data_IF_691746163546
#
_entry.id   IF_691746163546
#
_cell.length_a   1.000
_cell.length_b   1.000
_cell.length_c   1.000
_cell.angle_alpha   90.00
_cell.angle_beta   90.00
_cell.angle_gamma   90.00
#
_symmetry.space_group_name_H-M   'P 1'
#
loop_
_entity.id
_entity.type
_entity.pdbx_description
1 polymer ?
#
# COMPACT_ATOMS: atom_id res chain seq x y z
N UNK A 1 22.90 -1.69 -18.65
CA UNK A 1 23.14 -0.36 -18.72
C UNK A 1 22.98 -0.05 -17.40
N UNK A 2 23.38 0.90 -16.63
CA UNK A 2 23.33 0.60 -15.13
C UNK A 2 22.81 1.72 -14.54
N UNK A 3 21.54 2.36 -15.32
CA UNK A 3 20.59 3.53 -14.82
C UNK A 3 19.43 3.29 -14.83
N UNK A 4 18.56 1.90 -14.91
CA UNK A 4 17.43 1.80 -14.81
C UNK A 4 17.15 1.46 -12.92
N UNK A 5 18.02 1.01 -12.50
CA UNK A 5 18.07 1.09 -10.77
C UNK A 5 17.95 2.29 -10.09
N UNK A 6 18.33 3.47 -10.58
CA UNK A 6 18.49 4.81 -9.61
C UNK A 6 17.34 5.58 -10.01
N UNK A 7 16.40 5.40 -10.35
CA UNK A 7 15.35 6.50 -10.92
C UNK A 7 13.79 6.18 -10.75
N UNK A 8 13.46 5.33 -9.65
CA UNK A 8 12.42 5.44 -8.93
C UNK A 8 11.71 6.24 -8.22
N UNK A 9 12.49 7.29 -8.00
CA UNK A 9 12.27 8.54 -7.13
C UNK A 9 11.09 9.42 -8.59
N UNK A 10 10.20 9.40 -8.58
CA UNK A 10 9.04 10.15 -9.08
C UNK A 10 9.92 11.44 -8.65
N UNK A 11 9.74 12.78 -8.84
CA UNK A 11 10.18 14.34 -8.84
C UNK A 11 8.96 14.97 -7.65
N UNK A 12 8.05 14.11 -7.19
CA UNK A 12 7.59 14.01 -6.40
C UNK A 12 7.92 13.39 -4.56
N UNK A 13 9.07 12.56 -4.76
CA UNK A 13 9.34 11.85 -3.65
C UNK A 13 8.92 10.73 -3.10
N UNK A 14 7.64 10.05 -4.91
CA UNK A 14 7.39 8.86 -3.79
C UNK A 14 8.11 7.79 -4.75
N UNK A 15 8.72 6.45 -4.28
CA UNK A 15 8.75 5.35 -4.57
C UNK A 15 7.79 5.03 -5.30
N UNK A 16 8.27 3.89 -6.93
CA UNK A 16 7.47 3.20 -7.43
C UNK A 16 7.54 2.27 -6.99
N UNK A 17 6.02 1.27 -6.98
CA UNK A 17 6.40 -0.26 -6.29
C UNK A 17 5.50 -1.27 -7.11
N UNK A 18 7.21 -2.07 -7.93
CA UNK A 18 6.83 -2.77 -8.79
C UNK A 18 6.48 -4.19 -8.33
N UNK A 19 6.46 -4.17 -6.64
CA UNK A 19 6.16 -6.03 -6.25
C UNK A 19 7.41 -6.38 -5.60
N UNK A 20 8.28 -5.58 -5.24
CA UNK A 20 9.78 -5.94 -4.65
C UNK A 20 9.84 -5.40 -3.21
N UNK A 21 10.84 -5.45 -2.73
CA UNK A 21 11.32 -4.92 -1.59
C UNK A 21 11.38 -3.18 -1.42
N UNK A 22 10.67 -2.70 -0.64
CA UNK A 22 10.79 -1.55 -0.40
C UNK A 22 12.21 -1.03 0.20
N UNK A 23 13.06 -0.20 0.07
CA UNK A 23 14.08 0.11 0.58
C UNK A 23 14.26 0.85 1.88
N UNK A 24 15.33 0.83 2.89
CA UNK A 24 14.81 1.65 3.73
C UNK A 24 14.71 3.21 3.93
N UNK A 25 14.15 3.80 4.60
CA UNK A 25 14.26 5.34 4.40
C UNK A 25 12.92 5.97 3.29
N UNK A 26 12.06 4.98 2.89
CA UNK A 26 11.04 5.19 1.82
C UNK A 26 9.73 5.26 2.82
N UNK A 27 9.54 6.74 3.07
CA UNK A 27 7.68 6.57 3.86
C UNK A 27 6.86 7.38 2.66
N UNK A 28 6.72 7.60 1.44
CA UNK A 28 5.86 7.72 0.22
C UNK A 28 5.93 6.37 -1.03
N UNK A 29 5.03 5.53 -1.18
CA UNK A 29 4.71 4.40 -2.20
C UNK A 29 3.88 4.89 -2.77
N UNK A 30 3.67 4.78 -4.37
CA UNK A 30 3.05 4.78 -5.70
C UNK A 30 3.07 3.54 -6.33
N UNK A 31 1.87 2.63 -6.45
CA UNK A 31 1.90 1.76 -7.15
C UNK A 31 1.66 1.80 -8.37
N UNK A 32 2.88 0.95 -9.37
CA UNK A 32 3.07 0.93 -10.65
C UNK A 32 1.78 0.39 -11.40
N UNK A 33 1.54 1.29 -12.52
CA UNK A 33 0.42 1.14 -12.93
C UNK A 33 0.22 -0.61 -13.96
N UNK A 34 1.26 -1.70 -13.82
CA UNK A 34 1.01 -2.27 -14.27
C UNK A 34 0.37 -3.47 -13.11
N UNK A 35 0.05 -3.21 -11.47
CA UNK A 35 -0.01 -3.76 -10.78
C UNK A 35 -1.35 -3.94 -10.83
N UNK A 36 -2.53 -4.81 -10.93
CA UNK A 36 -3.82 -5.01 -10.26
C UNK A 36 -4.56 -5.36 -8.87
N UNK A 37 -3.07 -6.12 -8.28
CA UNK A 37 -3.42 -6.47 -6.61
C UNK A 37 -2.17 -5.77 -6.07
N UNK A 38 -2.37 -5.28 -5.10
CA UNK A 38 -1.23 -5.71 -3.78
C UNK A 38 -1.75 -6.65 -2.96
N UNK A 39 -0.55 -7.48 -3.57
CA UNK A 39 -0.17 -9.09 -2.69
C UNK A 39 -0.25 -9.27 -1.36
N UNK A 40 -0.72 -10.58 -1.23
CA UNK A 40 -0.77 -10.92 0.78
C UNK A 40 0.84 -10.32 0.77
N UNK A 41 0.49 -9.92 2.16
CA UNK A 41 2.04 -9.27 3.34
C UNK A 41 2.74 -8.25 2.09
N UNK A 42 2.69 -8.15 1.37
CA UNK A 42 3.43 -6.87 0.58
C UNK A 42 4.20 -5.79 0.99
N UNK A 43 3.81 -5.23 2.25
CA UNK A 43 3.66 -4.27 3.15
C UNK A 43 4.16 -4.77 4.77
N UNK A 44 4.16 -5.89 4.96
CA UNK A 44 3.56 -6.26 6.20
C UNK A 44 4.62 -5.43 7.23
N UNK A 45 4.62 -5.43 8.55
CA UNK A 45 5.36 -4.89 9.12
C UNK A 45 6.47 -3.61 8.65
N UNK A 46 6.21 -2.99 7.55
CA UNK A 46 7.29 -1.60 7.11
C UNK A 46 6.79 -0.62 8.24
N UNK A 47 7.75 -0.40 9.09
CA UNK A 47 8.24 0.89 9.92
C UNK A 47 7.91 2.12 9.54
N UNK A 48 8.01 2.18 8.09
CA UNK A 48 8.40 3.88 7.21
C UNK A 48 7.60 4.03 6.65
N UNK A 49 6.74 3.42 5.48
CA UNK A 49 5.76 3.68 4.61
C UNK A 49 5.05 4.67 6.32
N UNK A 50 4.43 5.76 5.29
CA UNK A 50 3.28 6.76 5.48
C UNK A 50 2.17 7.08 4.86
N UNK A 51 2.89 6.82 3.66
CA UNK A 51 1.38 6.97 2.33
C UNK A 51 1.62 6.45 1.41
N UNK A 52 0.45 5.35 0.88
CA UNK A 52 0.36 4.86 -0.38
C UNK A 52 -0.69 5.36 -1.46
N UNK A 53 -0.13 5.17 -2.81
CA UNK A 53 -0.94 5.67 -3.42
C UNK A 53 -1.40 4.27 -5.06
N UNK A 54 -2.53 4.24 -4.92
CA UNK A 54 -2.57 3.39 -5.83
C UNK A 54 -3.50 3.89 -7.03
N UNK A 55 -3.15 3.70 -8.30
CA UNK A 55 -3.53 3.88 -9.19
C UNK A 55 -5.52 3.84 -9.23
N UNK A 56 -6.26 3.73 -10.25
CA UNK A 56 -7.41 3.34 -10.38
C UNK A 56 -7.11 1.91 -11.05
N UNK A 57 -6.25 0.95 -11.34
CA UNK A 57 -6.05 0.38 -11.58
C UNK A 57 -6.10 -1.26 -10.83
N UNK A 58 -5.88 -0.81 -9.58
CA UNK A 58 -5.46 -1.66 -8.56
C UNK A 58 -7.36 -1.42 -8.12
N UNK A 59 -7.24 -3.25 -8.10
CA UNK A 59 -8.61 -3.79 -7.20
C UNK A 59 -8.76 -4.64 -6.39
N UNK A 60 -7.94 -5.26 -5.99
CA UNK A 60 -7.71 -5.84 -4.06
C UNK A 60 -6.22 -5.76 -3.91
N UNK A 61 -6.52 -5.93 -2.18
CA UNK A 61 -5.60 -5.53 -1.24
C UNK A 61 -5.41 -6.80 -0.78
N UNK A 62 -5.00 -7.75 -1.07
CA UNK A 62 -4.90 -9.10 -0.40
C UNK A 62 -4.41 -9.00 1.32
N UNK A 63 -4.60 -10.34 1.58
CA UNK A 63 -4.40 -10.98 3.40
C UNK A 63 -3.13 -10.29 3.90
N UNK A 64 -3.39 -9.49 4.64
CA UNK A 64 -2.37 -8.71 5.68
C UNK A 64 -1.18 -7.99 4.77
N UNK A 65 -1.49 -7.36 3.83
CA UNK A 65 -0.80 -6.81 2.86
C UNK A 65 -0.35 -5.45 3.45
N UNK A 66 -0.49 -4.64 4.33
CA UNK A 66 0.07 -3.96 4.80
C UNK A 66 -0.34 -4.06 6.93
N UNK A 67 -0.61 -5.25 7.08
CA UNK A 67 -0.68 -5.60 8.58
C UNK A 67 0.90 -4.87 8.96
N UNK A 68 0.44 -4.37 10.41
CA UNK A 68 1.47 -3.76 11.34
C UNK A 68 2.45 -2.61 10.82
N UNK A 69 2.01 -1.93 10.02
CA UNK A 69 2.35 -1.07 9.39
C UNK A 69 2.26 0.65 10.27
N UNK A 70 3.15 0.52 11.44
CA UNK A 70 2.42 1.67 12.51
C UNK A 70 2.59 2.82 12.19
N UNK A 71 3.50 3.41 10.86
CA UNK A 71 3.61 4.33 10.46
C UNK A 71 3.11 4.96 9.61
N UNK A 72 1.89 4.09 8.90
CA UNK A 72 1.14 4.34 8.01
C UNK A 72 0.41 4.68 7.99
N UNK A 73 -0.11 6.20 7.37
CA UNK A 73 -1.60 7.22 7.71
C UNK A 73 -2.23 7.52 6.80
N UNK A 74 -1.95 7.51 5.67
CA UNK A 74 -2.50 7.87 4.26
C UNK A 74 -2.39 6.64 3.56
N UNK A 75 -3.80 5.94 3.17
CA UNK A 75 -4.14 5.04 2.09
C UNK A 75 -5.14 5.71 1.09
N UNK A 76 -4.73 5.67 -0.39
CA UNK A 76 -5.30 6.02 -1.53
C UNK A 76 -5.62 5.04 -2.14
N UNK A 77 -6.94 4.53 -2.30
CA UNK A 77 -7.32 3.64 -3.36
C UNK A 77 -8.66 3.49 -4.20
N UNK A 78 -8.54 4.58 -4.88
CA UNK A 78 -10.00 5.13 -5.57
C UNK A 78 -10.52 3.70 -6.00
N UNK A 79 -9.84 3.00 -6.86
CA UNK A 79 -10.63 1.62 -7.65
C UNK A 79 -10.51 0.36 -6.79
N UNK A 80 -10.09 0.20 -5.77
CA UNK A 80 -10.01 -1.13 -5.20
C UNK A 80 -11.41 -1.67 -4.62
N UNK A 81 -11.91 -2.73 -4.45
CA UNK A 81 -13.15 -2.99 -4.71
C UNK A 81 -12.51 -4.28 -3.40
N UNK A 82 -11.88 -4.85 -3.44
CA UNK A 82 -11.77 -5.86 -1.84
C UNK A 82 -10.72 -5.71 -1.41
N UNK A 83 -10.89 -5.40 0.05
CA UNK A 83 -9.79 -5.50 1.37
C UNK A 83 -10.23 -6.78 1.93
N UNK A 84 -9.01 -7.65 1.87
CA UNK A 84 -9.11 -8.93 2.64
C UNK A 84 -8.67 -9.14 3.80
N UNK A 85 -8.75 -10.17 4.80
CA UNK A 85 -8.53 -10.39 6.17
C UNK A 85 -7.04 -9.42 6.66
N UNK A 86 -7.51 -9.15 7.87
CA UNK A 86 -6.37 -7.84 7.94
C UNK A 86 -5.54 -7.19 7.26
N UNK A 87 -6.13 -7.05 6.15
CA UNK A 87 -5.08 -6.40 5.15
C UNK A 87 -4.68 -5.19 5.75
N UNK A 88 -4.92 -4.28 6.60
CA UNK A 88 -4.37 -3.24 7.55
C UNK A 88 -4.64 -3.43 9.13
N UNK A 89 -4.55 -4.87 9.35
CA UNK A 89 -4.74 -5.15 10.84
C UNK A 89 -3.52 -4.51 11.47
N UNK A 90 -3.87 -3.60 12.68
CA UNK A 90 -2.47 -3.28 13.55
C UNK A 90 -1.84 -1.72 12.59
N UNK A 91 -2.73 -1.17 12.09
CA UNK A 91 -1.57 -0.33 11.48
C UNK A 91 -2.30 1.33 12.49
N UNK A 92 -1.52 1.56 13.56
CA UNK A 92 -2.34 2.54 14.42
C UNK A 92 -2.18 4.22 14.18
N UNK A 93 -1.45 4.22 13.37
CA UNK A 93 -1.34 5.21 12.74
C UNK A 93 -2.34 5.75 11.81
N UNK A 94 -3.09 5.10 10.84
CA UNK A 94 -3.69 4.94 9.77
C UNK A 94 -5.21 5.94 10.24
N UNK A 95 -5.13 6.92 9.59
CA UNK A 95 -6.22 8.30 9.88
C UNK A 95 -6.88 8.27 8.67
N UNK A 96 -6.60 8.31 7.69
CA UNK A 96 -7.30 8.29 6.02
C UNK A 96 -7.66 7.06 5.46
N UNK A 97 -8.33 6.79 4.79
CA UNK A 97 -8.13 5.88 3.84
C UNK A 97 -9.90 6.08 2.84
N UNK A 98 -8.85 6.51 1.21
CA UNK A 98 -9.85 6.46 0.32
C UNK A 98 -10.45 5.26 -0.75
N UNK A 99 -11.41 4.90 -0.93
CA UNK A 99 -11.92 3.43 -1.33
C UNK A 99 -13.41 3.86 -1.96
N UNK A 100 -12.73 4.58 -2.97
CA UNK A 100 -14.52 5.08 -3.38
C UNK A 100 -15.84 3.98 -4.41
N UNK A 101 -14.60 2.88 -4.03
CA UNK A 101 -15.12 1.27 -5.01
C UNK A 101 -15.00 0.04 -4.24
N UNK A 102 -15.35 0.72 -2.90
CA UNK A 102 -15.05 -0.80 -1.96
C UNK A 102 -16.29 -1.30 -2.10
N UNK A 103 -16.12 -2.58 -2.40
CA UNK A 103 -17.74 -3.65 -2.23
C UNK A 103 -17.61 -4.43 -1.10
N UNK A 104 -16.39 -4.73 -0.69
CA UNK A 104 -16.01 -6.06 0.35
C UNK A 104 -15.20 -5.53 1.23
N UNK A 105 -15.18 -5.90 2.48
CA UNK A 105 -14.14 -5.45 3.85
C UNK A 105 -13.96 -7.58 4.27
N UNK A 106 -12.42 -7.36 4.26
CA UNK A 106 -12.59 -9.00 5.04
C UNK A 106 -12.51 -8.76 6.66
N UNK A 107 -12.34 -9.73 7.18
CA UNK A 107 -12.84 -10.12 8.68
C UNK A 107 -11.34 -9.23 9.29
N UNK A 108 -11.50 -8.27 10.49
CA UNK A 108 -10.33 -7.26 11.20
C UNK A 108 -9.70 -6.41 9.94
N UNK A 109 -9.55 -6.38 8.76
CA UNK A 109 -9.38 -5.91 7.81
C UNK A 109 -8.79 -4.37 8.33
N UNK A 110 -9.74 -3.49 9.58
CA UNK A 110 -8.64 -2.43 9.97
C UNK A 110 -8.66 -2.87 11.44
N UNK A 111 -8.64 -3.92 11.90
CA UNK A 111 -8.48 -4.24 13.64
C UNK A 111 -7.56 -3.32 13.95
N UNK A 112 -7.20 -2.54 15.16
CA UNK A 112 -6.27 -1.79 15.44
C UNK A 112 -5.81 -0.53 14.85
N UNK A 113 -6.37 0.07 13.78
CA UNK A 113 -6.01 1.25 12.89
C UNK A 113 -6.27 2.24 13.67
#
# INVERSE_FOLDING_TARGET
GHLACLMMMAADGYHLFTGGRIPLGVTRVRIDESLTVIWARAFQGNRNIEVVECHIGVKKVEERAFAGCPSLRIVRMPGVKVVEEWAFGDCEALRYVECDKLERIGVEAFLGC
#
